data_IF_840359717524
#
_entry.id   IF_840359717524
#
_cell.length_a   1.000
_cell.length_b   1.000
_cell.length_c   1.000
_cell.angle_alpha   90.00
_cell.angle_beta   90.00
_cell.angle_gamma   90.00
#
_symmetry.space_group_name_H-M   'P 1'
#
loop_
_entity.id
_entity.type
_entity.pdbx_description
1 polymer ?
#
# COMPACT_ATOMS: atom_id res chain seq x y z
N UNK A 1 -21.07 -9.16 -0.87
CA UNK A 1 -19.60 -9.19 -0.59
C UNK A 1 -19.69 -7.69 -0.30
N UNK A 2 -18.75 -7.41 1.31
CA UNK A 2 -18.87 -6.54 2.34
C UNK A 2 -17.49 -5.72 2.26
N UNK A 3 -17.80 -4.32 2.02
CA UNK A 3 -16.07 -3.81 2.27
C UNK A 3 -15.33 -3.47 3.83
N UNK A 4 -14.31 -3.85 3.39
CA UNK A 4 -13.08 -3.61 4.44
C UNK A 4 -12.32 -2.96 4.41
N UNK A 5 -12.05 -2.27 5.63
CA UNK A 5 -10.75 -1.70 5.61
C UNK A 5 -9.43 -2.56 6.18
N UNK A 6 -8.07 -2.67 5.55
CA UNK A 6 -7.44 -3.44 5.82
C UNK A 6 -6.39 -2.86 6.58
N UNK A 7 -5.89 -2.31 7.53
CA UNK A 7 -4.66 -1.84 8.29
C UNK A 7 -3.11 -2.45 8.77
N UNK A 8 -2.04 -1.91 8.61
CA UNK A 8 -1.41 -2.90 8.89
C UNK A 8 -0.06 -1.57 9.37
N UNK A 9 1.13 -1.81 10.34
CA UNK A 9 2.45 -1.56 10.23
C UNK A 9 3.57 -2.35 10.20
N UNK A 10 4.28 -2.10 8.45
CA UNK A 10 4.99 -3.16 8.27
C UNK A 10 6.90 -2.38 8.51
N UNK A 11 7.61 -2.93 8.33
CA UNK A 11 9.13 -2.22 8.08
C UNK A 11 9.20 -2.11 6.49
N UNK A 12 9.32 -0.94 5.97
CA UNK A 12 9.92 -1.49 4.62
C UNK A 12 11.64 -1.18 4.47
N UNK A 13 12.34 -1.67 3.61
CA UNK A 13 13.24 -1.60 3.20
C UNK A 13 13.89 -1.25 1.77
N UNK A 14 14.47 0.04 1.82
CA UNK A 14 14.99 0.44 0.38
C UNK A 14 16.14 1.17 0.12
N UNK A 15 16.50 0.50 -0.67
CA UNK A 15 17.77 0.91 -1.62
C UNK A 15 17.85 1.91 -2.29
N UNK A 16 18.72 2.93 -2.54
CA UNK A 16 18.36 4.32 -3.20
C UNK A 16 19.96 4.52 -3.92
N UNK A 17 20.18 4.32 -5.31
CA UNK A 17 21.96 4.87 -5.47
C UNK A 17 22.30 6.13 -5.37
N UNK A 18 22.43 6.51 -3.85
CA UNK A 18 23.11 7.69 -3.29
C UNK A 18 23.88 7.16 -2.35
N UNK A 19 24.47 8.68 -1.92
CA UNK A 19 25.44 7.96 -0.74
C UNK A 19 24.96 9.23 0.37
N UNK A 20 23.91 10.00 0.17
CA UNK A 20 23.24 10.75 0.99
C UNK A 20 22.09 10.04 1.69
N UNK A 21 22.60 9.78 3.19
CA UNK A 21 22.02 8.96 3.78
C UNK A 21 20.65 10.34 4.62
N UNK A 22 20.94 11.26 4.48
CA UNK A 22 19.75 12.61 5.34
C UNK A 22 19.00 12.53 4.52
N UNK A 23 19.31 12.94 2.92
CA UNK A 23 18.22 13.54 1.85
C UNK A 23 16.86 12.07 1.64
N UNK A 24 18.08 10.79 1.95
CA UNK A 24 17.34 9.43 1.56
C UNK A 24 16.11 9.28 2.24
N UNK A 25 15.81 9.79 3.57
CA UNK A 25 14.48 9.83 3.96
C UNK A 25 13.64 10.60 3.68
N UNK A 26 13.86 11.78 3.17
CA UNK A 26 13.36 12.95 2.42
C UNK A 26 12.63 12.47 1.60
N UNK A 27 12.71 11.40 0.47
CA UNK A 27 12.74 11.45 -0.94
C UNK A 27 12.06 10.17 -0.73
N UNK A 28 12.37 9.09 0.38
CA UNK A 28 11.39 7.86 0.47
C UNK A 28 10.17 7.86 1.29
N UNK A 29 10.16 9.42 1.73
CA UNK A 29 8.65 9.93 2.29
C UNK A 29 7.61 10.38 1.26
N UNK A 30 9.10 11.18 0.81
CA UNK A 30 7.71 11.96 -0.42
C UNK A 30 7.33 10.17 -1.81
N UNK A 31 8.30 9.46 -1.95
CA UNK A 31 7.83 8.52 -2.49
C UNK A 31 6.64 7.57 -2.11
N UNK A 32 6.42 7.44 -0.20
CA UNK A 32 5.81 6.75 0.30
C UNK A 32 4.53 7.28 0.01
N UNK A 33 4.57 8.54 0.08
CA UNK A 33 3.43 9.73 0.61
C UNK A 33 2.51 9.80 -0.90
N UNK A 34 3.77 9.87 -1.86
CA UNK A 34 3.05 9.68 -2.92
C UNK A 34 2.36 8.51 -3.82
N UNK A 35 3.18 7.36 -3.66
CA UNK A 35 2.90 6.48 -4.42
C UNK A 35 1.52 5.76 -4.00
N UNK A 36 0.75 5.57 -5.23
CA UNK A 36 -0.44 4.65 -5.46
C UNK A 36 -0.70 3.79 -6.32
N UNK A 37 -1.15 3.31 -6.20
CA UNK A 37 -1.09 1.63 -6.90
C UNK A 37 -1.83 1.81 -7.92
N UNK A 38 -1.99 2.05 -9.09
CA UNK A 38 -2.83 2.25 -10.60
C UNK A 38 -3.88 1.27 -10.86
N UNK A 39 -5.01 1.78 -11.39
CA UNK A 39 -6.25 0.70 -11.54
C UNK A 39 -5.37 -0.67 -12.50
N UNK A 40 -4.70 -0.16 -13.28
CA UNK A 40 -4.06 -1.17 -13.97
C UNK A 40 -3.51 -2.48 -13.49
N UNK A 41 -2.47 -2.16 -12.32
CA UNK A 41 -1.68 -3.01 -11.51
C UNK A 41 -2.84 -4.04 -10.69
N UNK A 42 -4.38 -3.19 -10.00
CA UNK A 42 -5.20 -3.63 -9.11
C UNK A 42 -5.67 -4.78 -9.93
N UNK A 43 -6.13 -4.57 -11.21
CA UNK A 43 -6.62 -5.25 -12.21
C UNK A 43 -6.49 -6.57 -12.43
N UNK A 44 -5.05 -7.01 -12.53
CA UNK A 44 -3.86 -7.80 -12.78
C UNK A 44 -4.41 -9.10 -11.48
N UNK A 45 -4.88 -8.66 -9.96
CA UNK A 45 -5.09 -9.93 -8.71
C UNK A 45 -6.52 -9.85 -8.80
N UNK A 46 -7.11 -9.64 -9.71
CA UNK A 46 -8.44 -10.07 -8.90
C UNK A 46 -9.58 -11.14 -9.70
N UNK A 47 -8.93 -11.93 -10.23
CA UNK A 47 -9.74 -13.00 -11.01
C UNK A 47 -9.77 -14.18 -10.21
N UNK A 48 -9.11 -14.42 -9.37
CA UNK A 48 -9.09 -15.85 -8.55
C UNK A 48 -9.52 -16.39 -6.64
N UNK A 49 -9.57 -14.89 -6.23
CA UNK A 49 -9.51 -15.34 -4.73
C UNK A 49 -11.12 -14.75 -3.93
N UNK A 50 -12.04 -14.27 -4.55
CA UNK A 50 -13.17 -14.02 -4.00
C UNK A 50 -13.31 -12.47 -3.84
N UNK A 51 -11.87 -11.62 -3.24
CA UNK A 51 -11.73 -10.32 -3.13
C UNK A 51 -11.06 -9.33 -4.34
N UNK A 52 -12.01 -8.61 -3.79
CA UNK A 52 -11.41 -7.43 -4.66
C UNK A 52 -10.76 -6.37 -4.31
N UNK A 53 -9.32 -5.83 -4.06
CA UNK A 53 -8.69 -4.82 -3.49
C UNK A 53 -9.54 -3.65 -5.01
N UNK A 54 -9.76 -2.20 -3.87
CA UNK A 54 -10.13 -1.31 -4.72
C UNK A 54 -8.88 -0.05 -4.14
N UNK A 55 -8.30 -0.49 -3.23
CA UNK A 55 -7.27 0.87 -2.88
C UNK A 55 -6.58 0.27 -1.80
N UNK A 56 -4.99 0.80 -2.52
CA UNK A 56 -3.93 0.59 -1.36
C UNK A 56 -3.17 1.97 -1.57
N UNK A 57 -3.24 2.41 0.53
CA UNK A 57 -2.58 3.37 0.78
C UNK A 57 -1.21 3.47 1.35
N UNK A 58 -0.24 3.67 0.96
CA UNK A 58 0.96 3.87 2.45
C UNK A 58 1.45 5.22 2.60
N UNK A 59 1.68 5.10 4.17
CA UNK A 59 2.13 6.42 4.75
C UNK A 59 3.25 5.96 5.45
N UNK A 60 4.44 6.93 5.44
CA UNK A 60 5.46 6.50 5.92
C UNK A 60 5.28 7.40 7.59
N UNK A 61 5.75 6.62 8.54
CA UNK A 61 5.76 7.14 9.98
C UNK A 61 7.26 7.68 10.48
N UNK A 62 7.06 8.56 10.70
CA UNK A 62 8.28 9.34 11.46
C UNK A 62 8.47 8.85 12.98
N UNK A 63 9.26 7.50 12.41
CA UNK A 63 9.43 6.69 14.24
C UNK A 63 10.80 7.16 14.20
N UNK A 64 11.74 6.75 15.57
CA UNK A 64 12.83 5.96 15.77
C UNK A 64 13.67 5.09 15.14
N UNK A 65 12.72 3.93 14.39
CA UNK A 65 12.71 2.96 13.65
C UNK A 65 13.21 3.01 12.58
N UNK A 66 13.15 4.17 12.37
CA UNK A 66 13.97 4.77 11.09
C UNK A 66 15.95 5.02 10.65
N UNK A 67 16.26 4.14 10.03
CA UNK A 67 17.48 4.22 9.83
C UNK A 67 18.62 3.92 8.69
N UNK A 68 19.30 4.93 8.51
CA UNK A 68 19.63 5.00 6.56
C UNK A 68 21.34 4.18 6.97
N UNK A 69 21.52 3.54 6.08
CA UNK A 69 23.03 2.89 6.04
C UNK A 69 23.63 3.21 4.61
N UNK A 70 24.59 3.85 4.75
CA UNK A 70 25.14 4.66 3.33
C UNK A 70 26.48 3.65 2.87
N UNK A 71 26.58 3.32 1.98
CA UNK A 71 28.16 3.03 1.32
C UNK A 71 28.18 4.03 0.06
N UNK A 72 29.75 3.75 -0.76
CA UNK A 72 30.22 4.82 -1.44
C UNK A 72 29.19 4.87 -2.91
N UNK A 73 28.28 4.22 -2.77
CA UNK A 73 27.32 4.11 -4.07
C UNK A 73 25.89 3.82 -3.82
N UNK A 74 25.33 3.87 -2.90
CA UNK A 74 23.94 3.20 -2.02
C UNK A 74 23.21 3.17 -0.83
N UNK A 75 22.06 3.74 -0.92
CA UNK A 75 22.04 4.20 0.77
C UNK A 75 20.74 2.92 0.79
N UNK A 76 20.80 2.15 1.73
CA UNK A 76 19.54 1.27 2.76
C UNK A 76 19.05 2.17 3.80
N UNK A 77 18.11 2.06 3.41
CA UNK A 77 16.57 2.88 4.32
C UNK A 77 16.09 2.25 5.16
N UNK A 78 15.30 1.97 6.12
CA UNK A 78 15.02 1.30 6.82
C UNK A 78 13.71 2.45 7.19
N UNK A 79 12.58 1.91 7.08
CA UNK A 79 11.11 2.64 7.48
C UNK A 79 10.20 2.04 7.98
N UNK A 80 9.30 2.91 8.74
CA UNK A 80 8.26 1.95 9.15
C UNK A 80 7.26 3.12 7.87
N UNK A 81 6.21 1.94 8.35
CA UNK A 81 5.16 2.21 6.85
C UNK A 81 3.96 1.80 7.64
N UNK A 82 3.07 2.96 7.35
CA UNK A 82 1.45 2.21 7.24
C UNK A 82 0.51 2.08 6.43
N UNK A 83 0.03 1.15 5.76
CA UNK A 83 -0.83 0.62 5.51
C UNK A 83 -2.23 0.66 5.48
N UNK A 84 -2.98 1.12 4.55
CA UNK A 84 -4.20 1.22 4.73
C UNK A 84 -4.58 0.37 3.20
N UNK A 85 -5.62 -0.39 3.47
CA UNK A 85 -5.90 -0.97 2.45
C UNK A 85 -7.25 -1.43 1.93
N UNK A 86 -8.06 -1.32 1.23
CA UNK A 86 -9.71 -1.29 0.91
C UNK A 86 -9.68 -2.24 -0.07
N UNK A 87 -10.23 -2.78 0.36
CA UNK A 87 -10.93 -4.54 -0.53
C UNK A 87 -12.21 -5.07 -0.07
N UNK A 88 -13.26 -5.51 -0.78
CA UNK A 88 -14.72 -6.31 -1.28
C UNK A 88 -13.83 -7.49 -0.65
N UNK A 89 -14.72 -7.88 0.18
CA UNK A 89 -14.18 -9.96 0.41
C UNK A 89 -15.82 -10.14 0.87
N UNK A 90 -15.84 -11.37 0.64
CA UNK A 90 -16.99 -12.21 1.36
C UNK A 90 -17.00 -12.48 2.64
N UNK A 91 -16.01 -12.34 3.14
CA UNK A 91 -16.16 -12.41 4.91
C UNK A 91 -14.50 -12.02 5.36
N UNK A 92 -14.59 -11.69 6.96
CA UNK A 92 -13.08 -11.11 7.33
C UNK A 92 -12.06 -12.16 7.05
N UNK A 93 -12.10 -13.32 6.89
CA UNK A 93 -10.93 -14.33 6.48
C UNK A 93 -10.62 -13.96 5.48
N UNK A 94 -11.42 -14.02 4.53
CA UNK A 94 -11.23 -13.97 2.91
C UNK A 94 -10.71 -12.34 3.13
N UNK A 95 -11.23 -11.34 3.64
CA UNK A 95 -10.30 -9.57 3.34
C UNK A 95 -8.75 -10.14 4.53
N UNK A 96 -8.61 -10.51 5.00
CA UNK A 96 -7.33 -10.87 5.90
C UNK A 96 -6.21 -11.37 4.51
N UNK A 97 -7.04 -12.29 4.29
CA UNK A 97 -6.42 -13.28 3.32
C UNK A 97 -5.81 -12.15 2.30
N UNK A 98 -6.68 -11.29 1.37
CA UNK A 98 -6.38 -10.28 0.00
C UNK A 98 -5.90 -9.34 0.77
N UNK A 99 -5.98 -8.62 2.12
CA UNK A 99 -4.99 -7.74 2.57
C UNK A 99 -3.72 -8.19 2.91
N UNK A 100 -3.17 -9.51 2.84
CA UNK A 100 -1.89 -9.99 2.91
C UNK A 100 -1.24 -10.72 1.32
N UNK A 101 -2.16 -10.75 0.48
CA UNK A 101 -1.78 -10.63 -0.81
C UNK A 101 -1.70 -9.31 -1.20
N UNK A 102 -2.12 -8.60 -0.93
CA UNK A 102 -2.28 -7.10 -1.85
C UNK A 102 -0.74 -6.52 -0.98
N UNK A 103 -0.48 -6.87 0.19
CA UNK A 103 0.78 -6.34 0.53
C UNK A 103 2.26 -7.44 -0.43
N UNK A 104 2.15 -8.42 -0.60
CA UNK A 104 2.88 -9.05 -1.58
C UNK A 104 3.24 -8.77 -3.28
N UNK A 105 1.79 -8.06 -3.75
CA UNK A 105 1.84 -7.18 -4.94
C UNK A 105 2.77 -5.53 -4.24
N UNK A 106 2.64 -4.90 -3.03
CA UNK A 106 2.99 -3.78 -2.47
C UNK A 106 4.70 -4.46 -2.70
N UNK A 107 5.10 -5.18 -2.47
CA UNK A 107 6.71 -5.70 -2.03
C UNK A 107 6.93 -5.80 -3.20
N UNK A 108 6.58 -4.80 -4.01
CA UNK A 108 7.11 -4.30 -5.59
C UNK A 108 7.22 -5.42 -6.20
N UNK A 109 6.69 -5.43 -7.59
CA UNK A 109 7.27 -5.72 -9.01
C UNK A 109 7.90 -5.04 -10.09
N UNK A 110 9.34 -5.67 -9.96
CA UNK A 110 10.70 -4.76 -10.58
C UNK A 110 10.26 -3.08 -11.63
N UNK A 111 9.21 -3.87 -12.46
CA UNK A 111 8.48 -3.13 -13.48
C UNK A 111 8.13 -1.30 -12.69
N UNK A 112 7.77 -1.40 -11.59
CA UNK A 112 6.49 -0.20 -10.80
C UNK A 112 8.06 0.69 -10.15
N UNK A 113 8.63 0.10 -10.00
CA UNK A 113 9.86 1.41 -8.90
C UNK A 113 11.07 2.10 -10.78
N UNK A 114 10.93 1.06 -12.01
CA UNK A 114 11.26 1.80 -13.04
C UNK A 114 10.62 3.12 -13.57
N UNK A 115 9.02 2.51 -13.46
CA UNK A 115 8.17 3.74 -13.91
C UNK A 115 8.05 5.26 -12.60
N UNK A 116 8.35 5.19 -11.45
CA UNK A 116 8.72 5.64 -10.40
C UNK A 116 9.69 6.55 -10.70
N UNK A 117 11.07 6.01 -10.99
CA UNK A 117 12.47 6.55 -11.13
C UNK A 117 12.21 7.16 -12.44
N UNK A 118 11.59 6.75 -13.81
CA UNK A 118 11.90 7.40 -14.84
C UNK A 118 10.83 8.94 -14.76
N UNK A 119 10.08 8.86 -14.24
CA UNK A 119 8.29 10.71 -13.68
C UNK A 119 9.52 11.03 -13.04
N UNK A 120 9.91 10.64 -11.64
CA UNK A 120 10.60 11.67 -10.87
C UNK A 120 12.08 11.78 -10.75
N UNK A 121 12.80 11.08 -11.68
CA UNK A 121 14.70 11.20 -11.72
C UNK A 121 14.61 10.61 -10.94
N UNK A 122 14.53 9.89 -9.68
CA UNK A 122 14.79 9.38 -8.54
C UNK A 122 15.33 8.05 -8.93
N UNK A 123 16.45 7.36 -8.15
CA UNK A 123 17.47 5.93 -8.83
C UNK A 123 17.03 4.99 -7.42
N UNK A 124 15.77 4.85 -7.24
CA UNK A 124 15.59 3.42 -6.22
C UNK A 124 16.27 2.64 -6.94
N UNK A 125 16.83 1.57 -6.07
CA UNK A 125 17.29 -0.14 -6.93
C UNK A 125 16.93 -0.93 -6.11
N UNK A 126 16.01 -0.39 -5.24
CA UNK A 126 15.46 -1.86 -4.38
C UNK A 126 14.20 -1.40 -3.30
N UNK A 127 13.44 -2.16 -2.85
CA UNK A 127 12.14 -1.87 -1.99
C UNK A 127 12.05 -3.15 -1.48
N UNK A 128 11.92 -3.52 -0.21
CA UNK A 128 11.08 -4.81 0.05
C UNK A 128 10.48 -4.25 1.52
N UNK A 129 9.11 -5.54 1.99
CA UNK A 129 8.74 -5.25 3.19
C UNK A 129 8.64 -6.12 4.01
N UNK A 130 9.06 -6.41 5.09
CA UNK A 130 8.68 -6.86 6.16
C UNK A 130 7.32 -7.24 7.04
N UNK A 131 6.15 -7.71 6.15
CA UNK A 131 5.48 -7.72 7.09
C UNK A 131 4.87 -9.23 8.40
N UNK A 132 5.93 -8.79 8.98
CA UNK A 132 5.70 -9.73 10.08
C UNK A 132 5.36 -8.45 11.72
N UNK A 133 4.27 -7.59 11.27
CA UNK A 133 3.66 -6.87 12.10
C UNK A 133 2.15 -7.65 12.75
N UNK A 134 1.79 -6.98 13.77
CA UNK A 134 -0.09 -7.15 14.13
C UNK A 134 -0.82 -6.67 13.27
N UNK A 135 -1.99 -7.18 12.42
CA UNK A 135 -3.03 -6.73 11.38
C UNK A 135 -4.44 -6.65 12.42
N UNK A 136 -5.26 -5.52 11.82
CA UNK A 136 -6.17 -5.09 11.95
C UNK A 136 -7.08 -5.03 10.92
N UNK A 137 -8.10 -5.99 10.91
CA UNK A 137 -9.28 -5.55 9.52
C UNK A 137 -10.63 -5.05 10.69
N UNK A 138 -10.94 -3.76 10.34
CA UNK A 138 -12.36 -3.76 10.51
C UNK A 138 -13.53 -3.60 9.15
N UNK A 139 -14.52 -4.11 9.64
CA UNK A 139 -15.56 -4.00 8.71
C UNK A 139 -16.25 -2.48 8.08
N UNK A 140 -16.51 -1.92 7.13
CA UNK A 140 -16.97 -0.52 7.39
C UNK A 140 -18.51 -0.33 7.38
N UNK A 141 -18.94 -1.76 7.67
CA UNK A 141 -20.49 -1.59 7.99
C UNK A 141 -20.94 -1.96 6.07
N UNK A 142 -22.26 -2.54 6.24
CA UNK A 142 -22.88 -2.91 5.27
C UNK A 142 -23.20 -1.43 3.83
N UNK A 143 -23.27 -1.13 2.52
CA UNK A 143 -23.92 -0.52 2.23
C UNK A 143 -24.95 0.70 2.76
N UNK A 144 -24.69 1.79 2.71
CA UNK A 144 -25.57 2.24 3.24
C UNK A 144 -27.35 2.16 2.16
N UNK A 145 -28.13 1.54 2.82
CA UNK A 145 -29.39 1.19 2.12
C UNK A 145 -29.30 2.63 1.11
N UNK A 146 -29.72 1.94 -0.32
CA UNK A 146 -30.59 3.02 -1.30
C UNK A 146 -31.61 3.69 -1.02
N UNK A 147 -31.24 5.34 -0.97
CA UNK A 147 -32.57 5.76 -0.60
C UNK A 147 -33.94 5.32 -0.91
N UNK A 148 -34.26 4.93 -0.49
CA UNK A 148 -36.12 4.91 -0.68
C UNK A 148 -36.17 5.93 -1.36
N UNK A 149 -36.78 5.59 -2.97
CA UNK A 149 -37.40 6.39 -3.21
C UNK A 149 -39.18 6.34 -3.41
N UNK A 150 -39.36 7.02 -2.72
CA UNK A 150 -40.94 6.55 -2.55
C UNK A 150 -41.54 6.99 -3.53
N UNK A 151 -42.41 5.83 -4.25
CA UNK A 151 -43.10 6.03 -5.49
C UNK A 151 -43.95 7.54 -5.11
N UNK A 152 -43.73 8.09 -6.21
CA UNK A 152 -44.65 9.43 -6.37
C UNK A 152 -46.16 9.16 -6.67
N UNK A 153 -46.67 8.95 -5.58
CA UNK A 153 -48.07 9.08 -5.84
C UNK A 153 -48.55 10.08 -6.71
N UNK A 154 -48.96 9.58 -7.92
CA UNK A 154 -49.88 9.81 -9.01
C UNK A 154 -51.22 10.57 -8.13
N UNK A 155 -51.04 12.09 -8.41
CA UNK A 155 -52.09 13.13 -7.81
C UNK A 155 -53.53 12.88 -8.97
#
# INVERSE_FOLDING_TARGET
MALFQFSMRAFACVVERTSDAQGSFARISEFLQNYEVSEHELAGFNPASGTSIRSIFARFVADESNIARSTREKTTTYAAVDFDIELEAVDEGEAYRGGTDALDLYDFHPGFLEGYNSTHGTFFDGFTIDGRGAWSATSLGDPLPEPAIAPLETL
#
